data_IF_540539309049
#
_entry.id   IF_540539309049
#
_cell.length_a   1.000
_cell.length_b   1.000
_cell.length_c   1.000
_cell.angle_alpha   90.00
_cell.angle_beta   90.00
_cell.angle_gamma   90.00
#
_symmetry.space_group_name_H-M   'P 1'
#
loop_
_entity.id
_entity.type
_entity.pdbx_description
1 polymer ?
#
# COMPACT_ATOMS: atom_id res chain seq x y z
N UNK A 1 13.28 -21.11 -10.83
CA UNK A 1 11.18 -20.64 -10.50
C UNK A 1 11.04 -20.53 -12.34
N UNK A 2 10.45 -21.34 -12.49
CA UNK A 2 9.85 -21.35 -14.25
C UNK A 2 8.85 -20.41 -14.49
N UNK A 3 8.61 -19.50 -13.59
CA UNK A 3 7.57 -18.11 -13.75
C UNK A 3 8.30 -16.88 -14.36
N UNK A 4 8.39 -16.34 -15.46
CA UNK A 4 8.87 -15.30 -16.26
C UNK A 4 8.93 -13.85 -15.52
N UNK A 5 9.38 -13.00 -15.57
CA UNK A 5 9.40 -11.98 -15.58
C UNK A 5 9.03 -10.86 -16.52
N UNK A 6 6.95 -10.26 -15.65
CA UNK A 6 6.82 -9.26 -17.06
C UNK A 6 8.23 -8.35 -17.55
N UNK A 7 7.93 -7.97 -18.53
CA UNK A 7 8.82 -6.57 -19.18
C UNK A 7 8.34 -5.33 -18.39
N UNK A 8 7.38 -5.39 -18.01
CA UNK A 8 6.50 -4.40 -16.83
C UNK A 8 7.46 -4.19 -15.42
N UNK A 9 7.47 -5.23 -15.34
CA UNK A 9 8.57 -5.15 -14.23
C UNK A 9 9.77 -5.11 -13.61
N UNK A 10 10.82 -5.72 -15.38
CA UNK A 10 12.40 -5.70 -15.54
C UNK A 10 12.65 -4.65 -15.50
N UNK A 11 12.05 -2.96 -16.07
CA UNK A 11 12.70 -1.76 -16.56
C UNK A 11 13.01 -1.31 -15.41
N UNK A 12 13.02 -1.67 -14.23
CA UNK A 12 12.94 -0.96 -12.84
C UNK A 12 11.52 0.63 -12.55
N UNK A 13 11.55 0.77 -11.32
CA UNK A 13 10.57 1.47 -10.90
C UNK A 13 10.40 3.46 -11.65
N UNK A 14 11.73 3.92 -12.40
CA UNK A 14 11.54 4.94 -12.66
C UNK A 14 11.58 4.77 -14.29
N UNK A 15 11.45 3.53 -15.06
CA UNK A 15 10.93 3.57 -16.43
C UNK A 15 9.27 3.37 -16.47
N UNK A 16 9.05 3.62 -17.69
CA UNK A 16 7.50 4.51 -18.14
C UNK A 16 7.30 3.87 -19.15
N UNK A 17 7.22 2.44 -19.49
CA UNK A 17 6.89 2.11 -20.79
C UNK A 17 5.92 3.19 -21.56
N UNK A 18 4.58 3.38 -21.28
CA UNK A 18 3.50 4.09 -21.65
C UNK A 18 4.45 5.98 -22.32
N UNK A 19 5.45 6.29 -21.68
CA UNK A 19 5.90 7.47 -21.57
C UNK A 19 6.98 7.47 -22.89
N UNK A 20 7.90 6.23 -23.10
CA UNK A 20 9.25 6.16 -23.48
C UNK A 20 9.50 5.49 -24.76
N UNK A 21 8.00 4.96 -24.98
CA UNK A 21 7.89 3.80 -26.45
C UNK A 21 7.06 4.51 -27.65
N UNK A 22 7.36 4.09 -28.57
CA UNK A 22 6.59 4.57 -29.39
C UNK A 22 4.81 3.61 -29.68
N UNK A 23 3.82 3.72 -30.27
CA UNK A 23 2.57 3.01 -30.30
C UNK A 23 3.20 2.02 -30.89
N UNK A 24 3.92 2.04 -32.27
CA UNK A 24 4.09 0.89 -32.92
C UNK A 24 5.31 -0.33 -32.00
N UNK A 25 6.21 0.13 -30.73
CA UNK A 25 6.81 -0.44 -30.06
C UNK A 25 5.69 -0.98 -29.03
N UNK A 26 5.01 -0.07 -28.77
CA UNK A 26 3.70 -0.72 -27.39
C UNK A 26 3.10 -2.11 -28.31
N UNK A 27 2.76 -1.77 -29.80
CA UNK A 27 1.88 -3.05 -30.08
C UNK A 27 2.66 -4.44 -30.48
N UNK A 28 4.05 -4.15 -30.35
CA UNK A 28 4.67 -5.14 -30.93
C UNK A 28 5.44 -6.07 -29.68
N UNK A 29 5.36 -5.50 -28.47
CA UNK A 29 5.86 -5.54 -26.77
C UNK A 29 5.17 -6.80 -26.45
N UNK A 30 3.94 -6.87 -26.69
CA UNK A 30 3.33 -8.45 -26.42
C UNK A 30 3.59 -9.55 -27.01
N UNK A 31 4.16 -9.17 -28.45
CA UNK A 31 5.06 -10.56 -28.90
C UNK A 31 5.86 -10.97 -29.18
N UNK A 32 7.06 -10.27 -28.09
CA UNK A 32 8.45 -9.95 -27.69
C UNK A 32 8.77 -10.49 -26.44
N UNK A 33 7.69 -10.05 -25.82
CA UNK A 33 8.15 -9.87 -23.99
C UNK A 33 6.89 -10.47 -23.20
N UNK A 34 7.28 -11.08 -22.43
CA UNK A 34 6.67 -12.14 -21.19
C UNK A 34 5.14 -10.72 -20.69
N UNK A 35 4.31 -11.12 -20.77
CA UNK A 35 3.03 -10.09 -20.12
C UNK A 35 2.57 -10.31 -18.98
N UNK A 36 2.38 -9.14 -18.49
CA UNK A 36 1.35 -9.63 -16.92
C UNK A 36 0.34 -10.72 -17.02
N UNK A 37 0.55 -11.96 -16.45
CA UNK A 37 -0.64 -12.92 -16.24
C UNK A 37 -1.15 -12.63 -14.83
N UNK A 38 -2.63 -12.12 -15.09
CA UNK A 38 -3.49 -12.17 -13.99
C UNK A 38 -3.88 -13.42 -13.21
N UNK A 39 -4.23 -14.30 -13.76
CA UNK A 39 -4.47 -15.86 -13.58
C UNK A 39 -3.25 -16.04 -11.91
N UNK A 40 -2.11 -15.73 -12.15
CA UNK A 40 -0.79 -15.91 -11.40
C UNK A 40 -0.50 -14.66 -10.42
N UNK A 41 -1.40 -13.86 -10.40
CA UNK A 41 -0.98 -12.52 -10.18
C UNK A 41 -2.18 -12.41 -8.50
N UNK A 42 -2.32 -13.50 -8.16
CA UNK A 42 -3.57 -13.52 -7.10
C UNK A 42 -3.61 -13.02 -5.31
N UNK A 43 -4.25 -12.99 -4.46
CA UNK A 43 -3.96 -13.73 -3.18
C UNK A 43 -4.64 -14.61 -2.46
N UNK A 44 -4.40 -15.75 -3.21
CA UNK A 44 -5.02 -17.28 -2.92
C UNK A 44 -4.33 -17.48 -1.65
N UNK A 45 -2.97 -17.81 -1.45
CA UNK A 45 -2.64 -17.64 -0.38
C UNK A 45 -2.37 -17.07 0.92
N UNK A 46 -2.66 -15.55 0.54
CA UNK A 46 -2.86 -14.71 1.87
C UNK A 46 -4.48 -14.87 2.03
N UNK A 47 -5.29 -15.17 1.50
CA UNK A 47 -6.97 -15.51 1.82
C UNK A 47 -7.00 -16.64 2.08
N UNK A 48 -5.96 -17.54 1.96
CA UNK A 48 -6.19 -19.14 2.58
C UNK A 48 -6.35 -19.83 1.81
N UNK A 49 -6.67 -19.49 0.28
CA UNK A 49 -7.67 -20.20 -0.44
C UNK A 49 -6.71 -21.35 -0.93
N UNK A 50 -5.47 -21.13 -1.01
CA UNK A 50 -4.45 -21.68 -1.59
C UNK A 50 -4.57 -23.26 -1.02
N UNK A 51 -4.34 -24.60 -1.89
CA UNK A 51 -4.25 -26.08 -1.18
C UNK A 51 -3.02 -26.36 -2.58
N UNK A 52 -1.93 -27.18 -1.90
CA UNK A 52 -1.00 -27.58 -2.46
C UNK A 52 -1.72 -28.98 -2.81
N UNK A 53 -1.22 -29.60 -3.57
CA UNK A 53 -1.00 -31.03 -4.50
C UNK A 53 -0.46 -31.98 -3.33
N UNK A 54 -1.02 -33.18 -3.16
CA UNK A 54 -0.31 -34.06 -2.36
C UNK A 54 1.03 -34.30 -3.39
N UNK A 55 1.87 -34.54 -2.18
CA UNK A 55 3.34 -34.68 -2.61
C UNK A 55 4.16 -33.04 -2.93
N UNK A 56 3.31 -31.94 -3.58
CA UNK A 56 3.95 -30.92 -3.61
C UNK A 56 3.95 -29.93 -2.67
N UNK A 57 5.26 -28.81 -2.47
CA UNK A 57 5.46 -27.97 -1.39
C UNK A 57 4.63 -27.14 -0.90
N UNK A 58 4.70 -26.49 0.04
CA UNK A 58 3.72 -25.59 0.56
C UNK A 58 4.36 -24.27 0.46
N UNK A 59 3.57 -23.38 0.34
CA UNK A 59 3.83 -21.72 0.01
C UNK A 59 4.74 -21.38 0.90
N UNK A 60 6.23 -20.78 0.94
CA UNK A 60 6.95 -20.16 1.45
C UNK A 60 6.55 -18.72 2.34
N UNK A 61 5.89 -18.36 1.19
CA UNK A 61 5.27 -16.74 1.55
C UNK A 61 3.83 -16.37 1.31
N UNK A 62 3.33 -15.50 1.77
CA UNK A 62 2.03 -15.00 1.42
C UNK A 62 1.95 -14.55 -0.04
N UNK A 63 2.69 -13.68 -0.73
CA UNK A 63 2.54 -13.66 -2.16
C UNK A 63 3.28 -13.88 -2.84
N UNK A 64 2.99 -14.24 -3.99
CA UNK A 64 4.14 -14.44 -4.84
C UNK A 64 4.98 -13.49 -5.59
N UNK A 65 5.86 -13.45 -6.76
CA UNK A 65 6.94 -12.61 -7.22
C UNK A 65 5.90 -11.84 -7.92
N UNK A 66 4.95 -12.83 -9.00
CA UNK A 66 4.25 -11.18 -9.99
C UNK A 66 3.67 -10.88 -8.71
N UNK A 67 2.81 -10.77 -7.50
CA UNK A 67 1.47 -10.28 -7.24
C UNK A 67 2.19 -9.23 -6.16
N UNK A 68 3.83 -9.56 -6.19
CA UNK A 68 4.68 -8.24 -5.09
C UNK A 68 5.32 -7.08 -6.17
N UNK A 69 5.65 -7.64 -7.34
CA UNK A 69 5.86 -6.78 -8.66
C UNK A 69 4.63 -5.74 -8.76
N UNK A 70 3.41 -6.66 -9.35
CA UNK A 70 2.28 -5.11 -9.36
C UNK A 70 1.82 -4.84 -8.14
N UNK A 71 2.06 -5.24 -6.87
CA UNK A 71 2.35 -4.31 -5.67
C UNK A 71 2.85 -2.76 -5.93
N UNK A 72 4.22 -3.56 -6.15
CA UNK A 72 5.24 -2.45 -6.01
C UNK A 72 5.04 -1.04 -6.70
N UNK A 73 4.46 -1.52 -8.48
CA UNK A 73 3.87 -0.79 -9.06
C UNK A 73 3.07 0.02 -8.69
N UNK A 74 1.78 -0.53 -7.98
CA UNK A 74 0.99 0.39 -7.70
C UNK A 74 1.23 1.13 -6.46
N UNK A 75 2.19 0.58 -5.84
CA UNK A 75 2.52 1.54 -4.38
C UNK A 75 2.90 3.45 -4.83
N UNK A 76 3.52 3.10 -5.97
CA UNK A 76 4.69 4.01 -6.32
C UNK A 76 3.14 5.17 -7.33
N UNK A 77 2.27 4.23 -8.04
CA UNK A 77 1.38 5.01 -8.89
C UNK A 77 0.11 5.83 -7.97
N UNK A 78 0.13 5.01 -6.81
CA UNK A 78 -1.29 5.79 -5.96
C UNK A 78 -0.27 6.77 -4.76
N UNK A 79 0.99 6.48 -4.37
CA UNK A 79 1.39 7.13 -3.59
C UNK A 79 2.44 8.10 -3.85
N UNK A 80 2.86 8.54 -5.10
CA UNK A 80 3.92 9.52 -5.50
C UNK A 80 5.23 9.15 -4.72
N UNK A 81 5.21 7.65 -4.31
CA UNK A 81 6.28 7.67 -3.54
C UNK A 81 7.42 6.08 -3.67
N UNK A 82 8.35 5.69 -4.34
CA UNK A 82 9.24 4.69 -4.51
C UNK A 82 8.63 3.72 -2.74
N UNK A 83 8.61 1.98 -3.48
CA UNK A 83 8.17 0.90 -2.10
C UNK A 83 9.84 0.91 -0.97
N UNK A 84 10.88 1.61 -1.57
CA UNK A 84 11.81 1.44 -0.55
C UNK A 84 11.90 2.84 0.24
N UNK A 85 10.59 3.83 0.17
CA UNK A 85 10.75 4.36 1.51
C UNK A 85 10.23 3.86 2.52
N UNK A 86 9.09 2.94 2.30
CA UNK A 86 8.09 2.85 3.47
C UNK A 86 9.16 2.05 4.39
N UNK A 87 8.35 2.73 6.08
CA UNK A 87 8.90 2.68 6.87
C UNK A 87 7.81 1.32 7.53
N UNK A 88 8.48 0.17 8.56
CA UNK A 88 7.61 -0.59 9.47
C UNK A 88 6.63 -0.30 9.68
N UNK A 89 6.33 1.37 10.07
CA UNK A 89 5.21 1.64 11.13
C UNK A 89 4.20 2.27 10.51
N UNK A 90 3.29 1.95 9.88
CA UNK A 90 2.32 2.92 9.06
C UNK A 90 1.29 3.32 9.47
N UNK A 91 0.82 5.06 9.32
CA UNK A 91 -0.10 5.72 9.86
C UNK A 91 -0.96 6.11 8.53
N UNK A 92 -2.45 5.25 9.12
CA UNK A 92 -3.23 5.71 7.46
C UNK A 92 -3.78 7.32 8.19
N UNK A 93 -4.27 7.99 7.23
CA UNK A 93 -5.42 9.42 7.61
C UNK A 93 -6.45 9.21 6.84
N UNK A 94 -7.42 9.86 6.84
CA UNK A 94 -8.37 10.57 6.09
C UNK A 94 -7.99 12.01 5.83
N UNK A 95 -7.48 12.96 6.81
CA UNK A 95 -7.99 14.08 6.67
C UNK A 95 -6.12 14.78 6.15
N UNK A 96 -6.26 15.77 5.84
CA UNK A 96 -5.30 16.66 5.23
C UNK A 96 -4.53 17.16 6.55
N UNK A 97 -5.14 17.97 7.22
CA UNK A 97 -4.46 18.53 8.80
C UNK A 97 -3.72 17.43 9.34
N UNK A 98 -3.58 16.39 9.29
CA UNK A 98 -2.72 15.21 9.83
C UNK A 98 -1.56 15.06 8.50
N UNK A 99 -1.51 15.17 7.52
CA UNK A 99 -0.29 15.26 6.89
C UNK A 99 0.37 16.59 6.56
N UNK A 100 0.03 17.60 6.70
CA UNK A 100 0.45 18.96 6.94
C UNK A 100 1.25 19.37 8.34
N UNK A 101 0.82 18.63 9.42
CA UNK A 101 0.95 18.69 10.62
C UNK A 101 2.53 17.54 10.92
N UNK A 102 2.47 16.33 9.97
CA UNK A 102 3.61 15.52 9.60
C UNK A 102 4.71 15.53 8.97
N UNK A 103 3.92 16.57 7.68
CA UNK A 103 5.44 17.10 7.13
C UNK A 103 6.05 18.07 8.20
N UNK A 104 5.59 18.76 9.08
CA UNK A 104 5.81 19.92 9.48
C UNK A 104 6.96 19.26 10.26
N UNK A 105 6.60 18.42 10.99
CA UNK A 105 7.30 17.43 12.14
C UNK A 105 8.13 17.08 11.59
N UNK A 106 8.04 16.16 9.97
CA UNK A 106 9.10 15.21 9.10
C UNK A 106 10.57 16.20 9.13
N UNK A 107 9.99 17.67 8.91
CA UNK A 107 10.54 18.38 8.24
C UNK A 107 11.62 18.45 9.37
N UNK A 108 11.16 19.06 10.33
CA UNK A 108 11.93 19.15 11.56
C UNK A 108 12.43 18.25 12.24
N UNK A 109 12.45 17.12 12.17
CA UNK A 109 13.07 15.83 12.49
C UNK A 109 14.31 15.14 11.80
N UNK A 110 13.96 15.28 10.46
CA UNK A 110 15.20 14.82 9.34
C UNK A 110 16.58 15.08 9.57
N UNK A 111 17.37 14.17 9.77
CA UNK A 111 18.98 13.79 10.61
C UNK A 111 19.09 14.48 11.93
N UNK A 112 17.77 13.90 12.70
CA UNK A 112 17.99 14.42 14.11
C UNK A 112 17.21 13.42 15.01
N UNK A 113 17.82 12.82 15.73
CA UNK A 113 16.83 11.39 17.01
C UNK A 113 16.82 10.56 16.42
N UNK A 114 18.07 10.00 15.54
CA UNK A 114 18.54 8.79 14.66
C UNK A 114 16.89 8.35 13.88
N UNK A 115 16.21 9.60 12.96
CA UNK A 115 16.16 10.23 11.92
C UNK A 115 16.96 10.49 10.44
N UNK A 116 17.37 9.76 9.47
CA UNK A 116 17.60 10.23 8.36
C UNK A 116 17.43 11.11 7.23
N UNK A 117 16.12 10.67 6.85
CA UNK A 117 15.38 11.80 5.95
C UNK A 117 13.83 11.57 6.03
N UNK A 118 13.40 12.70 5.82
CA UNK A 118 12.14 12.96 5.32
C UNK A 118 11.77 13.13 3.68
N UNK A 119 11.07 12.05 3.36
CA UNK A 119 10.49 11.80 2.07
C UNK A 119 9.50 11.99 1.69
N UNK A 120 8.73 12.98 0.47
CA UNK A 120 7.88 13.10 -0.09
C UNK A 120 7.68 13.22 -0.99
N UNK A 121 5.96 12.90 -1.60
CA UNK A 121 5.75 13.03 -3.11
C UNK A 121 6.47 14.43 -3.68
N UNK A 122 6.64 14.53 -4.94
CA UNK A 122 7.72 15.63 -5.66
C UNK A 122 6.82 16.52 -5.93
N UNK A 123 7.67 17.45 -5.26
CA UNK A 123 6.44 18.98 -5.45
C UNK A 123 6.54 19.50 -6.93
N UNK A 124 5.36 19.78 -7.45
CA UNK A 124 4.68 20.71 -8.60
C UNK A 124 4.38 19.35 -9.53
N UNK A 125 4.00 18.07 -9.05
CA UNK A 125 3.85 16.85 -9.67
C UNK A 125 2.45 16.96 -9.23
N UNK A 126 1.46 16.15 -10.16
CA UNK A 126 -0.15 15.74 -9.68
C UNK A 126 0.15 15.05 -8.48
N UNK A 127 -0.73 15.99 -7.64
CA UNK A 127 -0.74 14.69 -6.09
C UNK A 127 -1.44 13.56 -6.68
N UNK A 128 -0.99 12.17 -6.02
CA UNK A 128 -1.03 11.00 -6.50
C UNK A 128 -2.85 11.08 -5.49
N UNK A 129 -3.27 9.48 -5.93
CA UNK A 129 -4.69 9.42 -5.17
C UNK A 129 -4.49 9.35 -4.06
N UNK A 130 -3.38 8.90 -3.05
CA UNK A 130 -3.26 8.63 -1.63
C UNK A 130 -1.45 9.09 -1.53
N UNK A 131 -1.59 9.80 -0.73
CA UNK A 131 -0.27 10.32 -1.12
C UNK A 131 0.49 9.99 0.16
N UNK A 132 1.97 9.65 0.03
CA UNK A 132 2.19 8.67 1.54
C UNK A 132 4.10 9.17 1.63
N UNK A 133 3.99 10.09 2.97
CA UNK A 133 4.84 10.69 3.41
C UNK A 133 6.04 9.40 3.93
N UNK A 134 7.47 9.99 4.51
CA UNK A 134 7.87 9.02 5.25
C UNK A 134 9.19 9.60 5.76
N UNK A 135 9.21 9.27 6.87
CA UNK A 135 10.00 9.91 8.10
C UNK A 135 10.84 8.88 8.58
N UNK A 136 12.26 8.62 7.84
CA UNK A 136 13.13 7.59 7.30
C UNK A 136 13.93 7.13 8.86
N UNK A 137 14.60 5.99 9.25
CA UNK A 137 15.60 5.30 9.98
C UNK A 137 15.95 4.48 9.36
N UNK A 138 17.64 4.78 9.24
CA UNK A 138 18.51 3.85 8.74
C UNK A 138 18.47 1.79 9.30
N UNK A 139 17.49 1.56 10.18
CA UNK A 139 16.78 0.22 10.63
C UNK A 139 15.35 -0.08 9.46
N UNK A 140 14.83 0.94 8.89
CA UNK A 140 13.45 0.81 8.55
C UNK A 140 12.45 1.09 9.67
N UNK A 141 12.96 1.63 10.84
CA UNK A 141 11.75 1.49 12.12
C UNK A 141 11.60 3.02 12.24
N UNK A 142 11.73 3.95 10.87
CA UNK A 142 11.01 5.24 10.59
C UNK A 142 9.29 5.20 10.79
N UNK A 143 8.60 6.16 10.46
CA UNK A 143 7.06 6.21 10.27
C UNK A 143 6.67 6.83 9.06
N UNK A 144 5.81 6.03 8.10
CA UNK A 144 5.23 5.79 6.70
C UNK A 144 4.23 6.89 7.39
N UNK A 145 3.47 7.91 6.73
CA UNK A 145 2.45 8.33 6.66
C UNK A 145 1.24 8.17 5.29
N UNK A 146 0.20 7.88 5.54
CA UNK A 146 -0.41 7.68 3.84
C UNK A 146 -2.05 8.68 3.76
N UNK A 147 -2.23 8.97 3.56
CA UNK A 147 -3.54 9.94 3.24
C UNK A 147 -4.16 9.01 2.35
N UNK A 148 -4.88 8.50 2.74
CA UNK A 148 -5.96 7.23 2.18
C UNK A 148 -6.78 8.38 1.43
N UNK A 149 -7.38 9.45 1.65
CA UNK A 149 -8.65 9.70 1.68
C UNK A 149 -9.66 9.08 2.23
N UNK A 150 -10.78 9.43 1.43
CA UNK A 150 -12.48 8.62 1.97
C UNK A 150 -12.95 7.74 1.17
N UNK A 151 -13.01 6.60 1.72
CA UNK A 151 -13.98 5.88 0.96
C UNK A 151 -13.11 3.87 1.19
N UNK A 152 -13.98 3.42 1.75
CA UNK A 152 -13.64 1.31 2.18
C UNK A 152 -12.96 1.20 0.76
N UNK A 153 -13.09 1.52 -0.11
CA UNK A 153 -12.09 1.20 -1.38
C UNK A 153 -10.73 1.54 -1.81
N UNK A 154 -10.93 2.73 -1.41
CA UNK A 154 -9.18 3.25 -1.73
C UNK A 154 -8.43 2.57 -0.19
N UNK A 155 -9.17 2.48 0.79
CA UNK A 155 -8.46 1.81 2.08
C UNK A 155 -7.99 0.31 2.14
N UNK A 156 -9.25 -0.40 1.07
CA UNK A 156 -8.65 -1.81 0.78
C UNK A 156 -7.33 -1.72 -0.19
N UNK A 157 -7.67 -1.02 -1.43
CA UNK A 157 -6.33 -0.96 -2.22
C UNK A 157 -5.19 -0.67 -1.37
N UNK A 158 -4.73 0.28 -1.08
CA UNK A 158 -3.61 0.80 -0.24
C UNK A 158 -3.28 -0.45 0.89
N UNK A 159 -3.98 -1.19 1.40
CA UNK A 159 -3.82 -1.88 2.38
C UNK A 159 -3.27 -3.79 1.36
N UNK A 160 -3.65 -3.67 0.18
CA UNK A 160 -3.77 -4.86 -0.38
C UNK A 160 -2.39 -4.14 -1.02
N UNK A 161 -1.86 -3.05 -1.84
CA UNK A 161 -0.32 -3.43 -1.70
C UNK A 161 0.62 -2.95 -1.14
N UNK A 162 0.52 -2.70 0.16
CA UNK A 162 1.53 -1.78 1.63
C UNK A 162 1.51 -3.62 1.94
N UNK A 163 0.67 -4.63 2.05
CA UNK A 163 0.71 -5.33 2.95
C UNK A 163 2.12 -6.86 2.27
N UNK A 164 2.60 -6.46 0.97
CA UNK A 164 3.27 -7.23 0.36
C UNK A 164 5.41 -6.68 0.59
N UNK A 165 5.15 -5.64 1.60
CA UNK A 165 5.89 -4.68 2.24
C UNK A 165 6.34 -5.72 3.44
N UNK A 166 5.41 -6.06 4.01
CA UNK A 166 5.26 -6.61 5.38
C UNK A 166 5.31 -5.75 6.57
N UNK A 167 4.82 -5.03 6.97
CA UNK A 167 4.81 -3.75 7.60
C UNK A 167 4.66 -4.63 9.23
N UNK A 168 5.78 -3.67 10.22
CA UNK A 168 5.55 -4.47 11.74
C UNK A 168 4.10 -3.88 12.01
N UNK A 169 3.59 -2.67 12.23
CA UNK A 169 2.00 -2.55 12.55
C UNK A 169 1.86 -1.33 11.52
N UNK A 170 0.67 -1.27 11.24
CA UNK A 170 -0.61 -0.32 10.61
C UNK A 170 -1.43 0.38 11.48
N UNK A 171 -1.92 1.88 11.33
CA UNK A 171 -2.99 2.70 12.26
C UNK A 171 -3.64 3.46 11.58
N UNK A 172 -4.84 3.22 12.18
CA UNK A 172 -5.63 4.78 11.82
C UNK A 172 -5.53 5.78 12.44
N UNK A 173 -4.95 6.61 12.02
CA UNK A 173 -5.75 8.14 12.76
C UNK A 173 -6.42 9.02 11.54
N UNK A 174 -7.66 9.12 12.01
CA UNK A 174 -8.46 9.94 10.86
C UNK A 174 -9.68 10.83 11.64
N UNK A 175 -10.44 11.29 11.54
CA UNK A 175 -12.04 11.68 11.86
C UNK A 175 -12.97 10.55 11.81
N UNK A 176 -13.85 11.10 12.95
CA UNK A 176 -15.21 9.91 12.87
C UNK A 176 -16.26 10.85 13.36
N UNK A 177 -17.63 10.18 13.07
CA UNK A 177 -18.51 11.30 13.84
C UNK A 177 -18.85 10.79 15.15
N UNK A 178 -19.16 11.51 16.48
CA UNK A 178 -19.77 10.84 17.17
C UNK A 178 -21.14 10.47 17.69
N UNK A 179 -21.31 9.20 18.06
CA UNK A 179 -22.66 8.92 17.78
C UNK A 179 -23.68 9.51 18.97
N UNK A 180 -22.49 9.93 20.29
CA UNK A 180 -23.16 9.61 21.87
C UNK A 180 -23.00 10.66 21.93
N UNK A 181 -24.48 11.09 22.64
CA UNK A 181 -24.40 12.36 23.12
C UNK A 181 -23.51 13.28 24.13
N UNK A 182 -22.95 12.46 25.06
CA UNK A 182 -21.71 12.96 25.64
C UNK A 182 -20.31 13.01 25.19
N UNK A 183 -20.68 12.68 23.77
CA UNK A 183 -19.18 12.97 23.02
C UNK A 183 -19.13 14.62 22.58
N UNK A 184 -17.89 15.55 23.13
CA UNK A 184 -17.33 16.12 22.55
C UNK A 184 -16.53 16.77 21.24
N UNK A 185 -16.42 17.66 20.51
CA UNK A 185 -15.38 17.63 19.42
C UNK A 185 -14.13 18.15 19.67
N UNK A 186 -13.22 16.49 19.51
CA UNK A 186 -11.45 16.79 19.91
C UNK A 186 -11.67 15.08 20.69
N UNK A 187 -12.83 14.73 20.99
CA UNK A 187 -12.96 13.37 21.62
C UNK A 187 -12.02 12.48 20.83
N UNK A 188 -10.61 11.41 21.60
CA UNK A 188 -10.67 10.05 20.71
C UNK A 188 -11.57 8.81 20.70
N UNK A 189 -12.07 8.22 19.90
CA UNK A 189 -12.39 7.05 20.12
C UNK A 189 -11.26 5.60 19.61
N UNK A 190 -11.42 5.34 20.67
CA UNK A 190 -10.36 3.81 20.81
C UNK A 190 -11.96 2.97 20.03
N UNK A 191 -11.45 2.21 19.12
CA UNK A 191 -12.14 0.93 18.52
C UNK A 191 -11.80 -0.67 18.97
N UNK A 192 -12.64 -0.94 19.85
CA UNK A 192 -12.33 -2.00 20.38
C UNK A 192 -13.27 -3.32 19.74
N UNK A 193 -14.02 -3.13 18.23
CA UNK A 193 -14.73 -4.27 17.49
C UNK A 193 -15.26 -2.98 16.32
N UNK A 194 -15.45 -3.80 15.32
CA UNK A 194 -16.22 -3.08 14.23
C UNK A 194 -17.43 -3.48 13.59
N UNK A 195 -18.65 -2.62 13.53
CA UNK A 195 -19.83 -2.62 12.84
C UNK A 195 -19.08 -2.79 10.60
N UNK A 196 -19.03 -3.92 10.67
CA UNK A 196 -18.78 -3.90 9.21
C UNK A 196 -20.00 -3.75 8.00
N UNK A 197 -20.26 -2.53 7.97
CA UNK A 197 -21.07 -2.08 6.14
C UNK A 197 -20.20 -1.29 5.28
N UNK A 198 -18.77 -1.32 5.04
CA UNK A 198 -18.65 -1.19 4.00
C UNK A 198 -18.03 -2.24 2.62
N UNK A 199 -19.30 -3.45 3.06
CA UNK A 199 -18.94 -4.62 1.62
C UNK A 199 -17.80 -4.60 0.77
N UNK A 200 -16.34 -4.20 1.10
CA UNK A 200 -15.55 -4.02 0.14
C UNK A 200 -14.83 -5.52 0.10
N UNK A 201 -15.19 -6.16 1.39
CA UNK A 201 -14.43 -7.75 2.09
C UNK A 201 -14.77 -8.32 2.36
N UNK A 202 -16.46 -8.26 1.67
CA UNK A 202 -17.60 -9.17 1.85
C UNK A 202 -17.50 -10.33 1.08
N UNK A 203 -16.75 -10.78 0.43
CA UNK A 203 -16.26 -11.82 -0.46
C UNK A 203 -14.93 -12.68 0.02
N UNK A 204 -14.03 -11.83 0.14
CA UNK A 204 -12.89 -12.18 0.66
C UNK A 204 -12.68 -12.61 2.75
N UNK A 205 -13.69 -11.99 3.24
CA UNK A 205 -13.97 -12.08 4.98
C UNK A 205 -15.68 -11.31 5.22
N UNK A 206 -16.03 -12.76 5.24
CA UNK A 206 -17.84 -12.35 5.48
C UNK A 206 -18.12 -11.64 7.19
N UNK A 207 -18.83 -10.46 6.77
CA UNK A 207 -19.08 -9.93 8.00
C UNK A 207 -19.18 -10.71 9.47
N UNK A 208 -19.65 -11.87 9.46
CA UNK A 208 -19.78 -12.22 10.34
C UNK A 208 -18.93 -12.97 10.72
N UNK A 209 -16.97 -13.01 10.72
CA UNK A 209 -16.15 -13.51 10.78
C UNK A 209 -16.00 -12.09 12.37
N UNK A 210 -15.25 -12.81 13.07
CA UNK A 210 -14.76 -11.61 13.91
C UNK A 210 -13.68 -10.59 13.71
N UNK A 211 -13.48 -9.64 14.09
CA UNK A 211 -12.13 -9.02 13.99
C UNK A 211 -11.93 -8.36 15.47
N UNK A 212 -10.91 -9.26 16.12
CA UNK A 212 -10.49 -8.83 17.13
C UNK A 212 -9.45 -7.30 17.46
#
# INVERSE_FOLDING_TARGET
SDTPIPIHFALGEDFHLEGDLTHEQMQSAPNLFDQPDLDTMDDQIANGYYRSKEGEPEPLALFTAPRTDLSLLRLKHYTGTNAEHFQNYVIFTNYQFYIDEFVRIGMGKAGLDGYTEFVQPAEGARMPQMPAYHLKRADGAGITMVNIGVGPSNAKTITDHIAVLRPHAWMMLGHCAGLRNSQELGDYVLAHGYLREDNVLYKDLHPSIPIP
#
